data_IF_962413769755
#
_entry.id   IF_962413769755
#
_cell.length_a   1.000
_cell.length_b   1.000
_cell.length_c   1.000
_cell.angle_alpha   90.00
_cell.angle_beta   90.00
_cell.angle_gamma   90.00
#
_symmetry.space_group_name_H-M   'P 1'
#
loop_
_entity.id
_entity.type
_entity.pdbx_description
1 polymer ?
#
# COMPACT_ATOMS: atom_id res chain seq x y z
N UNK A 1 -16.94 -50.61 21.70
CA UNK A 1 -15.98 -50.95 22.83
C UNK A 1 -15.32 -49.74 22.79
N UNK A 2 -15.58 -48.97 23.57
CA UNK A 2 -14.61 -48.06 25.12
C UNK A 2 -13.64 -47.54 24.70
N UNK A 3 -13.83 -45.68 24.98
CA UNK A 3 -14.12 -45.33 26.25
C UNK A 3 -14.00 -43.71 25.75
N UNK A 4 -14.63 -43.39 26.82
CA UNK A 4 -14.87 -41.64 27.08
C UNK A 4 -14.04 -41.30 27.73
N UNK A 5 -13.29 -40.00 27.56
CA UNK A 5 -12.31 -39.40 28.67
C UNK A 5 -12.27 -37.95 28.70
N UNK A 6 -13.35 -37.53 29.13
CA UNK A 6 -14.05 -36.01 29.44
C UNK A 6 -13.36 -35.86 31.11
N UNK A 7 -12.14 -34.88 30.93
CA UNK A 7 -11.61 -33.77 32.35
C UNK A 7 -12.00 -32.53 32.50
N UNK A 8 -13.16 -32.57 33.01
CA UNK A 8 -13.92 -30.95 33.55
C UNK A 8 -12.49 -30.79 35.14
N UNK A 9 -12.16 -29.34 34.69
CA UNK A 9 -11.38 -28.94 36.11
C UNK A 9 -12.55 -27.84 36.50
N UNK A 10 -12.70 -27.98 37.71
CA UNK A 10 -14.00 -27.06 38.51
C UNK A 10 -12.92 -25.46 38.47
N UNK A 11 -13.91 -25.07 39.07
CA UNK A 11 -13.95 -23.41 39.77
C UNK A 11 -13.04 -23.16 41.13
N UNK A 12 -12.52 -21.95 40.85
CA UNK A 12 -12.32 -21.67 42.65
C UNK A 12 -12.43 -19.85 42.34
N UNK A 13 -13.78 -19.91 42.99
CA UNK A 13 -13.90 -18.12 43.66
C UNK A 13 -13.17 -18.02 44.84
N UNK A 14 -12.44 -16.97 44.81
CA UNK A 14 -12.48 -16.16 46.26
C UNK A 14 -12.45 -14.73 46.03
N UNK A 15 -13.80 -14.30 46.90
CA UNK A 15 -14.02 -13.08 47.39
C UNK A 15 -12.96 -12.55 48.66
N UNK A 16 -12.97 -11.06 48.51
CA UNK A 16 -12.42 -10.51 49.94
C UNK A 16 -11.46 -9.29 49.54
N UNK A 17 -11.70 -8.06 49.60
CA UNK A 17 -12.67 -7.60 50.55
C UNK A 17 -12.84 -6.09 50.06
N UNK A 18 -13.92 -4.83 50.66
CA UNK A 18 -13.44 -3.30 50.27
C UNK A 18 -12.56 -2.94 51.41
N UNK A 19 -12.07 -1.47 50.88
CA UNK A 19 -11.91 -0.66 52.17
C UNK A 19 -11.99 0.53 51.49
N UNK A 20 -13.21 1.54 51.90
CA UNK A 20 -12.93 2.94 51.61
C UNK A 20 -11.99 3.51 53.06
N UNK A 21 -11.95 4.80 52.30
CA UNK A 21 -11.15 5.85 53.28
C UNK A 21 -11.28 7.17 52.20
N UNK A 22 -12.80 8.21 53.13
CA UNK A 22 -13.10 9.40 52.56
C UNK A 22 -11.72 10.22 53.37
N UNK A 23 -11.35 11.23 52.90
CA UNK A 23 -11.06 13.04 53.66
C UNK A 23 -11.13 13.46 52.52
N UNK A 24 -11.92 14.90 52.48
CA UNK A 24 -11.90 16.14 52.17
C UNK A 24 -11.29 17.15 53.36
N UNK A 25 -11.23 18.30 53.52
CA UNK A 25 -11.42 19.09 52.19
C UNK A 25 -10.35 20.16 52.17
N UNK A 26 -10.13 20.95 51.77
CA UNK A 26 -9.81 22.66 51.56
C UNK A 26 -8.12 23.13 51.69
N UNK A 27 -7.79 23.92 50.74
CA UNK A 27 -7.42 25.08 51.10
C UNK A 27 -7.20 26.05 49.94
N UNK A 28 -8.13 27.21 49.58
CA UNK A 28 -7.75 28.35 48.96
C UNK A 28 -6.74 29.03 48.76
N UNK A 29 -5.37 29.20 48.14
CA UNK A 29 -4.70 30.40 48.28
C UNK A 29 -4.95 30.80 46.70
N UNK A 30 -5.80 31.82 46.22
CA UNK A 30 -5.53 32.90 45.21
C UNK A 30 -4.03 33.67 45.56
N UNK A 31 -3.14 33.68 44.72
CA UNK A 31 -1.94 34.30 44.35
C UNK A 31 -2.13 34.72 42.84
N UNK A 32 -2.62 36.06 42.36
CA UNK A 32 -2.63 36.60 41.40
C UNK A 32 -1.05 37.24 41.38
N UNK A 33 -0.44 36.47 40.30
CA UNK A 33 0.56 37.29 39.69
C UNK A 33 0.24 37.61 38.20
N UNK A 34 0.73 38.42 38.06
CA UNK A 34 0.64 39.20 36.45
C UNK A 34 1.52 38.68 35.53
N UNK A 35 1.92 37.96 35.10
CA UNK A 35 2.51 37.88 33.86
C UNK A 35 2.48 38.88 32.66
N UNK A 36 3.97 39.35 32.32
CA UNK A 36 3.92 40.21 31.15
C UNK A 36 3.65 39.52 29.64
N UNK A 37 2.98 40.37 29.06
CA UNK A 37 2.25 39.73 27.62
C UNK A 37 3.55 39.92 26.91
N UNK A 38 4.00 39.07 26.40
CA UNK A 38 5.46 38.96 25.12
C UNK A 38 4.70 38.81 24.09
N UNK A 39 4.07 39.84 23.59
CA UNK A 39 3.95 39.97 21.93
C UNK A 39 4.99 39.20 21.12
N UNK A 40 4.83 37.66 21.32
CA UNK A 40 5.14 36.76 20.52
C UNK A 40 4.70 36.56 18.86
N UNK A 41 4.73 37.54 17.98
CA UNK A 41 4.85 38.09 16.58
C UNK A 41 5.25 37.19 15.66
N UNK A 42 4.96 35.48 15.97
CA UNK A 42 5.14 34.73 15.26
C UNK A 42 4.53 34.90 13.60
N UNK A 43 5.70 35.29 13.13
CA UNK A 43 5.51 35.48 11.11
C UNK A 43 5.62 34.25 10.58
N UNK A 44 3.69 33.46 11.15
CA UNK A 44 3.56 31.96 10.10
C UNK A 44 4.40 32.37 8.91
N UNK A 45 5.58 31.73 8.32
CA UNK A 45 5.80 31.78 6.90
C UNK A 45 5.08 30.56 6.20
N UNK A 46 4.21 31.16 5.46
CA UNK A 46 3.03 30.05 4.39
C UNK A 46 4.43 28.92 4.31
N UNK A 47 4.32 27.75 5.03
CA UNK A 47 5.05 26.82 4.37
C UNK A 47 4.24 26.50 2.92
N UNK A 48 5.27 26.68 1.95
CA UNK A 48 4.69 26.78 0.20
C UNK A 48 4.70 24.93 0.29
N UNK A 49 2.88 24.84 0.17
CA UNK A 49 2.60 23.35 0.07
C UNK A 49 3.72 23.54 -0.83
N UNK A 50 3.89 21.54 -0.84
CA UNK A 50 5.11 21.30 -2.23
C UNK A 50 3.71 20.86 -2.95
N UNK A 51 4.41 21.87 -4.18
CA UNK A 51 3.78 21.37 -5.71
C UNK A 51 4.23 19.90 -5.76
N UNK A 52 3.31 18.80 -5.39
CA UNK A 52 3.11 18.14 -5.89
C UNK A 52 3.32 17.54 -7.71
N UNK A 53 4.64 17.95 -7.96
CA UNK A 53 4.91 18.00 -9.65
C UNK A 53 5.20 16.61 -10.12
N UNK A 54 3.91 15.94 -10.83
CA UNK A 54 4.15 15.09 -11.33
C UNK A 54 5.56 14.84 -11.59
N UNK A 55 5.47 13.76 -11.50
CA UNK A 55 7.48 13.21 -12.00
C UNK A 55 7.34 13.36 -13.18
N UNK A 56 8.39 14.25 -13.80
CA UNK A 56 8.43 14.28 -14.78
C UNK A 56 9.26 13.08 -15.55
N UNK A 57 8.01 12.25 -15.96
CA UNK A 57 8.73 10.80 -16.49
C UNK A 57 8.56 10.99 -17.82
N UNK A 58 10.03 10.88 -17.83
CA UNK A 58 10.27 10.83 -19.72
C UNK A 58 10.70 9.35 -20.31
N UNK A 59 9.52 9.13 -21.10
CA UNK A 59 9.51 7.65 -21.62
C UNK A 59 10.83 7.80 -22.36
N UNK A 60 11.25 6.46 -22.95
CA UNK A 60 12.80 6.38 -23.71
C UNK A 60 11.97 4.88 -24.57
N UNK A 61 11.64 4.37 -24.08
CA UNK A 61 11.09 3.24 -24.83
C UNK A 61 10.09 1.91 -24.41
N UNK A 62 9.27 1.59 -24.96
CA UNK A 62 7.98 0.89 -24.56
C UNK A 62 8.32 -1.08 -25.51
N UNK A 63 7.87 -1.75 -24.31
CA UNK A 63 7.69 -3.22 -24.83
C UNK A 63 6.69 -3.08 -25.69
N UNK A 64 6.83 -3.86 -27.24
CA UNK A 64 5.29 -4.29 -27.99
C UNK A 64 5.29 -5.62 -28.12
N UNK A 65 4.08 -5.73 -27.33
CA UNK A 65 3.53 -7.04 -27.50
C UNK A 65 2.85 -7.61 -28.78
N UNK A 66 2.87 -8.88 -29.07
CA UNK A 66 2.21 -9.19 -30.17
C UNK A 66 1.04 -9.22 -31.03
N UNK A 67 0.75 -9.38 -29.12
CA UNK A 67 -1.19 -9.36 -29.25
C UNK A 67 -1.10 -8.64 -28.07
N UNK A 68 -2.68 -7.80 -27.38
CA UNK A 68 -3.23 -7.93 -25.78
C UNK A 68 -2.98 -8.59 -24.88
N UNK A 69 -2.54 -7.85 -23.51
CA UNK A 69 -2.31 -9.38 -23.08
C UNK A 69 -3.94 -9.56 -22.36
N UNK A 70 -3.51 -10.50 -22.18
CA UNK A 70 -4.62 -11.57 -20.77
C UNK A 70 -5.02 -11.65 -19.90
N UNK A 71 -5.65 -11.95 -19.23
CA UNK A 71 -6.12 -11.95 -17.90
C UNK A 71 -4.23 -13.25 -17.26
N UNK A 72 -3.86 -12.99 -16.81
CA UNK A 72 -2.80 -14.28 -16.49
C UNK A 72 -1.14 -13.58 -17.11
N UNK A 73 -1.47 -13.02 -18.24
CA UNK A 73 -0.49 -12.38 -19.54
C UNK A 73 0.51 -11.46 -18.53
N UNK A 74 2.01 -11.63 -18.95
CA UNK A 74 3.15 -10.32 -18.47
C UNK A 74 4.21 -10.73 -19.28
N UNK A 75 4.62 -9.51 -19.69
CA UNK A 75 5.59 -9.37 -20.34
C UNK A 75 6.95 -8.70 -19.44
N UNK A 76 7.97 -9.22 -20.07
CA UNK A 76 9.48 -8.78 -18.87
C UNK A 76 10.45 -8.64 -19.81
N UNK A 77 11.38 -7.74 -19.74
CA UNK A 77 12.25 -7.76 -20.32
C UNK A 77 13.18 -6.37 -20.39
N UNK A 78 14.29 -6.75 -19.35
CA UNK A 78 15.10 -5.38 -18.84
C UNK A 78 16.80 -6.07 -19.06
N UNK A 79 17.04 -6.69 -20.32
CA UNK A 79 18.27 -6.93 -20.70
C UNK A 79 18.52 -6.00 -21.70
N UNK A 80 19.73 -5.77 -21.21
CA UNK A 80 20.08 -4.32 -21.65
C UNK A 80 20.11 -3.07 -21.27
N UNK A 81 19.09 -3.68 -20.50
CA UNK A 81 18.74 -1.82 -20.07
C UNK A 81 19.45 -1.35 -18.71
N UNK A 82 20.24 0.07 -19.17
CA UNK A 82 20.86 0.28 -17.66
C UNK A 82 20.13 0.59 -16.67
N UNK A 83 20.89 0.47 -15.34
CA UNK A 83 20.70 0.49 -14.07
C UNK A 83 19.95 2.06 -14.25
N UNK A 84 19.10 2.14 -13.31
CA UNK A 84 17.95 3.49 -13.24
C UNK A 84 17.09 3.82 -12.00
N UNK A 85 16.28 4.69 -12.15
CA UNK A 85 15.48 4.64 -11.07
C UNK A 85 13.50 3.64 -11.88
N UNK A 86 13.21 3.03 -10.63
CA UNK A 86 12.27 2.20 -11.25
C UNK A 86 10.60 3.02 -11.21
N UNK A 87 10.32 3.25 -12.07
CA UNK A 87 8.97 4.27 -11.97
C UNK A 87 8.12 2.77 -12.39
N UNK A 88 6.52 2.76 -11.43
CA UNK A 88 5.62 1.90 -11.89
C UNK A 88 4.36 2.41 -12.19
N UNK A 89 3.73 1.96 -13.12
CA UNK A 89 2.28 2.96 -13.28
C UNK A 89 1.10 2.11 -13.32
N UNK A 90 -0.17 1.74 -12.76
CA UNK A 90 -1.22 1.01 -12.29
C UNK A 90 -2.60 1.95 -13.38
N UNK A 91 -2.59 1.33 -14.61
CA UNK A 91 -3.49 2.10 -15.33
C UNK A 91 -4.53 0.76 -15.01
N UNK A 92 -6.01 1.21 -13.85
CA UNK A 92 -6.90 0.53 -14.05
C UNK A 92 -8.04 0.29 -14.92
N UNK A 93 -7.76 1.25 -15.91
CA UNK A 93 -8.56 1.33 -17.15
C UNK A 93 -8.15 0.73 -17.91
N UNK A 94 -7.05 0.50 -18.48
CA UNK A 94 -6.28 -0.55 -19.74
C UNK A 94 -6.30 -1.68 -18.68
N UNK A 95 -6.31 -1.84 -17.39
CA UNK A 95 -6.25 -3.17 -16.43
C UNK A 95 -4.53 -3.69 -16.24
N UNK A 96 -3.57 -2.83 -16.56
CA UNK A 96 -2.31 -2.55 -16.97
C UNK A 96 -1.53 -2.26 -15.84
N UNK A 97 -0.44 -2.96 -15.40
CA UNK A 97 0.57 -2.36 -14.17
C UNK A 97 2.06 -2.43 -15.78
N UNK A 98 2.40 -1.07 -15.60
CA UNK A 98 3.73 -0.86 -16.43
C UNK A 98 4.77 -0.79 -15.75
N UNK A 99 6.03 -1.37 -15.65
CA UNK A 99 7.47 -1.29 -14.85
C UNK A 99 8.34 -0.26 -15.92
N UNK A 100 9.11 0.56 -15.43
CA UNK A 100 10.26 1.46 -16.37
C UNK A 100 11.69 1.50 -15.50
N UNK A 101 12.69 1.38 -16.27
CA UNK A 101 13.89 1.44 -15.48
C UNK A 101 14.51 2.44 -16.88
N UNK A 102 14.60 3.97 -15.42
CA UNK A 102 15.44 5.18 -16.69
C UNK A 102 14.32 5.11 -17.46
N UNK A 103 13.03 5.28 -17.35
CA UNK A 103 12.19 5.81 -18.63
C UNK A 103 12.12 4.54 -19.65
N UNK A 104 12.84 3.46 -19.58
CA UNK A 104 12.71 2.28 -20.81
C UNK A 104 11.58 1.89 -19.84
N UNK A 105 10.80 0.60 -20.90
CA UNK A 105 9.74 -0.08 -20.41
C UNK A 105 10.26 -1.47 -19.92
N UNK A 106 10.65 -2.21 -19.13
CA UNK A 106 10.96 -3.00 -19.08
C UNK A 106 10.09 -4.72 -18.58
N UNK A 107 8.87 -3.85 -18.51
CA UNK A 107 8.07 -5.19 -17.98
C UNK A 107 6.23 -4.41 -17.61
N UNK A 108 5.51 -5.53 -18.48
CA UNK A 108 3.79 -4.64 -17.71
C UNK A 108 3.46 -6.06 -17.67
N UNK A 109 2.12 -6.30 -17.55
CA UNK A 109 1.23 -7.28 -16.43
C UNK A 109 -0.31 -7.14 -16.64
N UNK A 110 -0.99 -7.86 -16.97
CA UNK A 110 -2.22 -7.87 -16.55
C UNK A 110 -2.46 -8.08 -15.32
N UNK A 111 -3.77 -7.17 -14.99
CA UNK A 111 -3.76 -6.80 -12.87
C UNK A 111 -5.65 -6.94 -12.72
N UNK A 112 -5.11 -7.64 -11.31
CA UNK A 112 -6.88 -7.59 -10.62
C UNK A 112 -6.86 -6.19 -9.88
N UNK A 113 -7.56 -5.79 -9.60
CA UNK A 113 -7.60 -4.11 -9.07
C UNK A 113 -9.05 -4.66 -7.95
N UNK A 114 -9.20 -3.37 -6.90
CA UNK A 114 -10.40 -3.61 -5.90
C UNK A 114 -11.60 -3.39 -7.04
N UNK A 115 -12.58 -4.67 -6.29
CA UNK A 115 -14.26 -4.26 -6.22
C UNK A 115 -14.78 -2.89 -6.36
N UNK A 116 -15.89 -3.00 -6.66
CA UNK A 116 -16.91 -1.52 -6.26
C UNK A 116 -16.89 -1.20 -4.96
N UNK A 117 -17.33 -1.98 -4.44
CA UNK A 117 -17.24 -1.75 -2.65
C UNK A 117 -15.83 -1.36 -2.11
N UNK A 118 -14.47 -1.71 -2.50
CA UNK A 118 -13.27 -1.91 -1.85
C UNK A 118 -12.31 -1.44 -3.31
N UNK A 119 -12.26 -0.04 -3.54
CA UNK A 119 -11.99 0.59 -4.68
C UNK A 119 -10.33 0.51 -4.67
N UNK A 120 -9.56 0.64 -5.44
CA UNK A 120 -7.92 0.82 -5.70
C UNK A 120 -7.82 1.88 -5.58
N UNK A 121 -7.28 3.27 -4.76
CA UNK A 121 -7.45 4.70 -4.71
C UNK A 121 -5.94 4.81 -5.84
N UNK A 122 -6.85 5.62 -6.53
CA UNK A 122 -5.35 6.87 -8.07
C UNK A 122 -4.46 7.33 -7.31
N UNK A 123 -3.71 7.72 -7.42
CA UNK A 123 -3.08 8.94 -6.77
C UNK A 123 -1.25 8.31 -7.16
N UNK A 124 -0.10 9.05 -5.72
CA UNK A 124 1.30 8.99 -6.75
C UNK A 124 1.94 7.87 -4.74
N UNK A 125 1.88 6.92 -5.16
CA UNK A 125 2.52 5.96 -3.71
C UNK A 125 3.90 5.67 -3.85
N UNK A 126 4.84 6.26 -2.81
CA UNK A 126 5.68 5.20 -2.71
C UNK A 126 5.79 4.01 -1.86
N UNK A 127 6.85 2.99 -2.35
CA UNK A 127 6.88 1.80 -1.96
C UNK A 127 6.99 1.65 -0.54
N UNK A 128 6.36 1.85 0.80
CA UNK A 128 6.50 1.62 2.01
C UNK A 128 7.51 0.74 2.05
N UNK A 129 7.31 -0.85 2.10
CA UNK A 129 7.73 -2.03 2.43
C UNK A 129 7.67 -3.26 1.61
N UNK A 130 8.43 -3.58 1.75
CA UNK A 130 8.63 -5.05 0.77
C UNK A 130 8.66 -5.99 1.74
N UNK A 131 7.62 -7.00 1.39
CA UNK A 131 8.03 -8.51 1.95
C UNK A 131 7.95 -9.81 0.96
N UNK A 132 8.53 -10.78 0.55
CA UNK A 132 8.93 -12.32 -0.31
C UNK A 132 7.21 -12.77 -0.39
N UNK A 133 7.22 -13.28 1.62
CA UNK A 133 5.94 -13.49 2.30
C UNK A 133 5.15 -12.63 3.43
N UNK A 134 3.84 -12.66 2.83
CA UNK A 134 2.90 -11.84 3.39
C UNK A 134 1.94 -12.37 3.36
N UNK A 135 0.88 -12.62 4.80
CA UNK A 135 -0.37 -12.87 4.76
C UNK A 135 -0.94 -11.46 5.64
N UNK A 136 -2.29 -11.16 4.77
CA UNK A 136 -3.13 -10.15 4.75
C UNK A 136 -3.67 -10.40 6.38
N UNK A 137 -3.13 -9.59 7.25
CA UNK A 137 -3.63 -9.06 8.22
C UNK A 137 -5.37 -8.99 8.87
N UNK A 138 -5.81 -8.70 7.60
CA UNK A 138 -7.69 -8.47 7.52
C UNK A 138 -8.14 -9.48 7.19
N UNK A 139 -7.50 -10.14 5.97
CA UNK A 139 -8.86 -11.27 5.21
C UNK A 139 -7.63 -12.30 5.23
N UNK A 140 -6.67 -12.47 6.16
CA UNK A 140 -5.66 -13.93 6.30
C UNK A 140 -5.47 -14.20 4.75
N UNK A 141 -5.30 -13.86 4.10
CA UNK A 141 -4.97 -14.39 2.11
C UNK A 141 -3.29 -14.18 2.06
N UNK A 142 -2.86 -15.10 1.41
CA UNK A 142 -1.30 -14.80 0.94
C UNK A 142 -1.14 -13.37 0.15
N UNK A 143 -0.30 -12.89 0.27
CA UNK A 143 0.31 -11.80 -1.01
C UNK A 143 2.02 -11.99 -0.99
N UNK A 144 2.24 -13.26 -1.57
CA UNK A 144 3.67 -13.36 -1.89
C UNK A 144 3.98 -12.07 -2.56
N UNK A 145 5.03 -11.61 -2.48
CA UNK A 145 6.49 -10.70 -3.21
C UNK A 145 5.58 -9.02 -2.83
N UNK A 146 4.79 -8.96 -1.76
CA UNK A 146 4.17 -7.47 -1.38
C UNK A 146 5.39 -6.67 -1.07
N UNK A 147 4.56 -5.47 -2.06
CA UNK A 147 5.12 -4.06 -2.52
C UNK A 147 3.78 -3.00 -1.73
N UNK A 148 3.72 -2.67 -0.14
CA UNK A 148 3.18 -2.28 0.07
C UNK A 148 3.23 -0.55 0.28
N UNK A 149 1.84 0.01 -0.85
CA UNK A 149 1.86 1.62 -0.81
C UNK A 149 1.44 2.76 0.19
N UNK A 150 0.64 2.09 1.21
CA UNK A 150 -0.07 2.62 2.09
C UNK A 150 -0.51 2.14 3.40
N UNK A 151 -1.02 2.63 4.37
CA UNK A 151 -0.75 3.01 5.67
C UNK A 151 -2.18 2.21 6.26
N UNK A 152 -3.00 1.77 5.41
CA UNK A 152 -4.44 1.06 5.39
C UNK A 152 -4.41 -0.41 4.76
N UNK A 153 -3.12 -0.31 4.09
CA UNK A 153 -2.82 -2.23 3.55
C UNK A 153 -2.84 -2.40 2.28
N UNK A 154 -2.90 -0.80 1.37
CA UNK A 154 -3.23 -0.71 0.06
C UNK A 154 -1.70 -1.54 -0.53
N UNK A 155 -1.48 -2.13 -1.25
CA UNK A 155 -0.03 -3.10 -2.07
C UNK A 155 -0.18 -3.91 -3.09
N UNK A 156 0.63 -3.82 -3.97
CA UNK A 156 1.08 -4.51 -5.34
C UNK A 156 1.67 -5.98 -4.44
N UNK A 157 1.04 -7.02 -4.96
CA UNK A 157 1.46 -8.66 -4.66
C UNK A 157 0.65 -9.78 -5.77
N UNK A 158 1.40 -10.67 -5.47
CA UNK A 158 1.09 -11.53 -6.50
C UNK A 158 -0.41 -12.59 -5.96
N UNK A 159 -0.89 -12.70 -7.08
CA UNK A 159 -2.33 -13.17 -7.11
C UNK A 159 -2.33 -13.98 -8.36
N UNK A 160 -3.78 -14.83 -8.15
CA UNK A 160 -3.91 -16.04 -9.31
C UNK A 160 -5.03 -14.74 -10.43
N UNK A 161 -4.27 -14.08 -11.28
CA UNK A 161 -4.95 -13.07 -11.97
C UNK A 161 -6.31 -13.99 -13.61
N UNK A 162 -7.21 -13.90 -12.55
CA UNK A 162 -8.42 -14.41 -13.42
C UNK A 162 -9.54 -13.74 -14.07
N UNK A 163 -10.32 -13.52 -15.46
CA UNK A 163 -11.40 -12.87 -15.18
C UNK A 163 -12.67 -13.15 -14.25
N UNK A 164 -13.14 -12.12 -13.86
CA UNK A 164 -14.09 -11.73 -13.26
C UNK A 164 -13.61 -11.86 -11.83
N UNK A 165 -12.28 -12.17 -11.08
CA UNK A 165 -11.93 -11.61 -10.02
C UNK A 165 -11.94 -10.07 -10.25
N UNK A 166 -11.86 -9.86 -8.15
CA UNK A 166 -11.03 -8.32 -7.98
C UNK A 166 -10.40 -8.63 -6.64
N UNK A 167 -10.24 -7.82 -6.31
CA UNK A 167 -9.35 -7.62 -4.99
C UNK A 167 -9.96 -6.82 -4.17
N UNK A 168 -9.81 -6.76 -3.06
CA UNK A 168 -9.64 -5.59 -1.84
C UNK A 168 -9.46 -4.27 -1.99
N UNK A 169 -8.78 -3.97 -2.61
CA UNK A 169 -8.37 -2.55 -3.08
C UNK A 169 -7.15 -2.52 -3.36
N UNK A 170 -6.39 -3.83 -3.22
CA UNK A 170 -4.73 -4.71 -3.35
C UNK A 170 -4.81 -4.21 -5.35
N UNK A 171 -3.51 -4.23 -5.96
CA UNK A 171 -3.66 -4.32 -6.98
C UNK A 171 -2.86 -5.92 -7.24
N UNK A 172 -3.73 -6.84 -7.89
CA UNK A 172 -3.06 -8.14 -7.82
C UNK A 172 -2.44 -8.68 -8.82
N UNK A 173 -1.32 -9.18 -9.37
CA UNK A 173 -0.55 -9.17 -10.13
C UNK A 173 0.08 -10.62 -10.51
N UNK A 174 0.37 -11.45 -11.42
CA UNK A 174 0.60 -13.35 -11.96
C UNK A 174 1.87 -13.29 -10.76
N UNK A 175 2.24 -14.13 -10.16
CA UNK A 175 3.60 -14.49 -9.00
C UNK A 175 4.70 -14.17 -9.57
N UNK A 176 4.80 -15.20 -10.74
CA UNK A 176 6.20 -14.71 -11.58
C UNK A 176 6.29 -13.50 -11.95
N UNK A 177 5.22 -12.98 -12.38
CA UNK A 177 5.40 -11.30 -12.12
C UNK A 177 5.88 -10.35 -11.26
N UNK A 178 4.84 -10.64 -9.99
CA UNK A 178 5.30 -10.38 -8.72
C UNK A 178 6.89 -10.51 -8.41
N UNK A 179 7.41 -11.73 -8.36
CA UNK A 179 9.03 -11.99 -8.37
C UNK A 179 9.83 -11.19 -8.97
N UNK A 180 9.50 -10.94 -9.77
CA UNK A 180 10.02 -9.61 -10.56
C UNK A 180 10.06 -8.31 -10.63
N UNK A 181 8.94 -7.98 -10.43
CA UNK A 181 9.08 -6.92 -9.91
C UNK A 181 9.28 -6.75 -8.39
N UNK A 182 9.21 -7.52 -7.62
CA UNK A 182 9.90 -7.76 -6.37
C UNK A 182 11.19 -7.11 -6.14
N UNK A 183 12.28 -8.21 -7.04
CA UNK A 183 13.52 -8.28 -6.93
C UNK A 183 13.95 -7.05 -7.83
N UNK A 184 13.36 -6.09 -8.97
CA UNK A 184 13.61 -4.72 -9.43
C UNK A 184 13.19 -3.22 -8.61
N UNK A 185 11.48 -3.44 -7.92
CA UNK A 185 11.87 -2.18 -6.85
C UNK A 185 12.20 -2.66 -5.69
N UNK A 186 12.83 -1.06 -4.97
CA UNK A 186 12.36 -0.34 -4.21
C UNK A 186 12.32 0.10 -3.04
N UNK A 187 11.95 -0.07 -1.88
CA UNK A 187 11.54 1.41 -0.90
C UNK A 187 11.68 2.79 -1.36
N UNK A 188 10.61 3.00 -1.47
CA UNK A 188 10.95 4.60 -1.76
C UNK A 188 10.80 4.61 -3.53
N UNK A 189 10.47 3.73 -4.37
CA UNK A 189 10.16 4.00 -5.80
C UNK A 189 8.91 4.25 -5.66
N UNK A 190 8.51 5.00 -6.70
CA UNK A 190 7.20 5.75 -7.17
C UNK A 190 5.80 4.77 -7.74
N UNK A 191 4.81 4.67 -7.98
CA UNK A 191 4.10 3.47 -8.02
C UNK A 191 2.39 4.96 -8.43
N UNK A 192 2.45 5.28 -9.80
CA UNK A 192 1.69 6.30 -10.06
C UNK A 192 0.53 4.88 -9.89
N UNK A 193 -0.86 5.13 -9.35
CA UNK A 193 -2.11 4.50 -9.84
C UNK A 193 -2.60 5.39 -10.52
N UNK A 194 -3.39 5.14 -12.19
CA UNK A 194 -4.26 6.38 -12.36
C UNK A 194 -5.27 5.85 -13.11
N UNK A 195 -6.47 5.71 -13.73
CA UNK A 195 -7.71 5.52 -14.38
C UNK A 195 -7.21 6.02 -16.22
N UNK A 196 -5.99 6.83 -16.59
CA UNK A 196 -5.86 6.76 -18.31
C UNK A 196 -4.46 7.18 -18.41
N UNK A 197 -3.78 6.48 -18.36
CA UNK A 197 -2.11 6.33 -18.65
C UNK A 197 -1.32 6.24 -19.92
N UNK A 198 -2.08 5.86 -20.86
CA UNK A 198 -1.87 5.52 -22.26
C UNK A 198 -2.81 5.30 -23.59
N UNK A 199 -3.72 6.29 -22.98
CA UNK A 199 -5.34 5.92 -24.19
C UNK A 199 -4.35 6.96 -25.26
N UNK A 200 -3.47 7.73 -25.50
CA UNK A 200 -2.78 8.14 -26.69
C UNK A 200 -1.87 7.70 -27.17
N UNK A 201 -0.90 6.18 -26.78
CA UNK A 201 0.32 6.10 -27.18
C UNK A 201 0.05 4.58 -27.76
N UNK A 202 -1.13 4.25 -27.56
CA UNK A 202 -1.35 2.94 -28.48
C UNK A 202 -2.71 2.85 -29.46
N UNK A 203 -3.34 3.91 -29.45
CA UNK A 203 -4.60 4.00 -30.31
C UNK A 203 -5.67 3.01 -30.77
N UNK A 204 -5.98 2.38 -29.51
CA UNK A 204 -7.28 1.85 -28.99
C UNK A 204 -8.27 2.78 -28.82
#
# INVERSE_FOLDING_TARGET
MTGLAIKQWLAAMLACGALAAACSPESTVAASVAAPAIALSAAVTPVAAARTSKPEFVLKGVLKPDQPLRHGDFLWDAEGVAAGRTDIVVDLKAQILYVYRGGVEIGRSAILYGSPDKITPTGNFPIMQKKARHISNIYGAPMPYMLRLTNDGIAIHGSNVEYGYATHGCVGVPTEFAALLFAEANPGDQVLITNAWRTDLYGV
#
